data_IF_742191690608
#
_entry.id   IF_742191690608
#
_cell.length_a   1.000
_cell.length_b   1.000
_cell.length_c   1.000
_cell.angle_alpha   90.00
_cell.angle_beta   90.00
_cell.angle_gamma   90.00
#
_symmetry.space_group_name_H-M   'P 1'
#
loop_
_entity.id
_entity.type
_entity.pdbx_description
1 polymer ?
#
# COMPACT_ATOMS: atom_id res chain seq x y z
N UNK A 1 -19.63 -38.06 -15.22
CA UNK A 1 -19.37 -36.24 -15.53
C UNK A 1 -20.13 -35.81 -14.81
N UNK A 2 -18.81 -34.45 -14.28
CA UNK A 2 -19.11 -33.56 -13.17
C UNK A 2 -17.76 -32.45 -13.17
N UNK A 3 -18.38 -31.28 -13.62
CA UNK A 3 -17.66 -29.79 -13.82
C UNK A 3 -17.48 -29.13 -12.50
N UNK A 4 -16.42 -29.46 -12.40
CA UNK A 4 -15.87 -28.71 -11.44
C UNK A 4 -15.40 -27.07 -11.96
N UNK A 5 -16.35 -26.58 -11.48
CA UNK A 5 -15.87 -24.96 -11.17
C UNK A 5 -15.66 -24.03 -10.74
N UNK A 6 -14.18 -24.10 -11.04
CA UNK A 6 -12.77 -23.55 -10.19
C UNK A 6 -13.18 -21.88 -10.36
N UNK A 7 -13.67 -21.93 -8.92
CA UNK A 7 -14.13 -20.05 -8.46
C UNK A 7 -12.57 -19.54 -8.64
N UNK A 8 -12.03 -18.94 -9.96
CA UNK A 8 -11.27 -17.76 -9.64
C UNK A 8 -11.37 -16.81 -8.29
N UNK A 9 -11.34 -16.96 -6.94
CA UNK A 9 -11.10 -16.00 -6.02
C UNK A 9 -10.42 -14.66 -5.93
N UNK A 10 -11.00 -13.49 -6.73
CA UNK A 10 -9.93 -12.14 -6.58
C UNK A 10 -9.41 -12.44 -4.98
N UNK A 11 -8.21 -12.13 -5.58
CA UNK A 11 -7.06 -12.32 -4.39
C UNK A 11 -6.73 -11.10 -3.52
N UNK A 12 -7.27 -9.68 -3.24
CA UNK A 12 -7.23 -8.89 -2.48
C UNK A 12 -7.09 -9.57 -1.04
N UNK A 13 -7.43 -10.87 -0.56
CA UNK A 13 -7.69 -11.34 0.56
C UNK A 13 -6.44 -11.91 1.26
N UNK A 14 -4.97 -11.50 1.29
CA UNK A 14 -4.01 -11.65 2.31
C UNK A 14 -5.09 -11.61 3.98
N UNK A 15 -5.21 -12.11 4.82
CA UNK A 15 -5.97 -12.19 6.35
C UNK A 15 -5.29 -10.65 6.78
N UNK A 16 -3.90 -11.07 6.63
CA UNK A 16 -2.71 -9.85 7.40
C UNK A 16 -3.53 -8.55 6.36
N UNK A 17 -3.79 -8.27 5.26
CA UNK A 17 -4.30 -6.84 4.79
C UNK A 17 -6.00 -6.99 4.88
N UNK A 18 -6.52 -8.24 4.90
CA UNK A 18 -7.98 -7.81 5.50
C UNK A 18 -8.18 -7.57 7.09
N UNK A 19 -7.01 -8.08 7.75
CA UNK A 19 -7.58 -7.52 9.34
C UNK A 19 -6.75 -6.25 9.32
N UNK A 20 -5.79 -5.55 8.54
CA UNK A 20 -5.33 -4.39 8.87
C UNK A 20 -6.60 -3.68 8.13
N UNK A 21 -7.21 -3.66 7.17
CA UNK A 21 -8.41 -3.02 6.55
C UNK A 21 -9.92 -3.10 7.52
N UNK A 22 -9.47 -4.43 8.29
CA UNK A 22 -11.03 -4.09 9.05
C UNK A 22 -10.32 -3.28 10.29
N UNK A 23 -9.05 -3.30 10.90
CA UNK A 23 -8.54 -2.76 11.96
C UNK A 23 -9.30 -1.14 11.51
N UNK A 24 -8.80 -0.56 10.53
CA UNK A 24 -8.74 0.67 9.77
C UNK A 24 -10.57 1.12 9.81
N UNK A 25 -11.74 0.29 9.76
CA UNK A 25 -12.90 0.10 9.10
C UNK A 25 -13.16 0.57 10.49
N UNK A 26 -12.49 -0.62 11.64
CA UNK A 26 -13.53 -0.02 12.44
C UNK A 26 -13.58 0.88 13.76
N UNK A 27 -12.25 1.43 13.54
CA UNK A 27 -11.80 3.00 13.48
C UNK A 27 -12.91 3.97 12.83
N UNK A 28 -13.48 3.41 12.00
CA UNK A 28 -14.11 4.89 10.88
C UNK A 28 -15.87 4.83 12.04
N UNK A 29 -16.24 3.40 12.50
CA UNK A 29 -17.50 2.87 13.40
C UNK A 29 -17.57 3.37 14.63
N UNK A 30 -16.01 3.76 15.45
CA UNK A 30 -16.07 4.28 16.69
C UNK A 30 -16.21 5.68 16.36
N UNK A 31 -15.90 6.46 15.25
CA UNK A 31 -16.11 8.16 15.33
C UNK A 31 -17.85 8.15 15.00
N UNK A 32 -18.54 7.34 14.01
CA UNK A 32 -19.95 7.50 13.46
C UNK A 32 -20.54 7.29 14.88
N UNK A 33 -20.45 6.15 15.48
CA UNK A 33 -21.36 5.91 16.99
C UNK A 33 -21.20 6.84 18.41
N UNK A 34 -20.34 7.44 18.25
CA UNK A 34 -20.34 9.06 19.41
C UNK A 34 -21.59 10.24 18.48
N UNK A 35 -21.99 9.85 17.44
CA UNK A 35 -22.75 10.69 17.11
C UNK A 35 -24.43 10.19 16.79
N UNK A 36 -24.82 8.91 17.59
CA UNK A 36 -26.17 9.29 18.18
C UNK A 36 -26.69 8.97 19.16
N UNK A 37 -26.22 9.76 19.85
CA UNK A 37 -26.82 10.30 21.63
C UNK A 37 -26.72 11.28 21.30
N UNK A 38 -27.20 12.20 21.03
CA UNK A 38 -27.69 13.90 21.00
C UNK A 38 -29.20 14.28 20.75
N UNK A 39 -29.78 14.23 21.38
CA UNK A 39 -31.44 15.14 21.97
C UNK A 39 -31.31 16.21 20.81
N UNK A 40 -32.48 16.49 20.27
CA UNK A 40 -32.93 17.81 19.25
C UNK A 40 -32.12 19.25 19.79
N UNK A 41 -31.19 20.08 19.45
CA UNK A 41 -31.30 21.48 19.73
C UNK A 41 -31.04 22.11 18.62
N UNK A 42 -32.09 22.98 17.78
CA UNK A 42 -32.34 23.29 16.50
C UNK A 42 -31.02 24.78 16.53
N UNK A 43 -30.07 24.97 15.03
CA UNK A 43 -29.83 26.21 15.33
C UNK A 43 -28.84 26.34 14.41
N UNK A 44 -28.53 26.51 13.46
CA UNK A 44 -27.28 27.15 12.44
C UNK A 44 -26.44 26.01 11.57
N UNK A 45 -26.99 25.79 10.53
CA UNK A 45 -26.21 25.41 9.13
C UNK A 45 -25.01 25.16 9.02
N UNK A 46 -24.67 23.68 8.68
CA UNK A 46 -24.09 23.36 7.73
C UNK A 46 -22.54 23.60 7.61
N UNK A 47 -21.85 23.96 8.69
CA UNK A 47 -20.52 23.62 8.12
C UNK A 47 -19.29 22.52 8.01
N UNK A 48 -18.57 22.91 6.85
CA UNK A 48 -18.11 21.48 5.81
C UNK A 48 -17.02 20.71 7.26
N UNK A 49 -17.08 19.86 7.07
CA UNK A 49 -15.76 19.49 7.92
C UNK A 49 -14.85 20.06 7.64
N UNK A 50 -14.30 20.18 6.33
CA UNK A 50 -12.82 21.71 6.17
C UNK A 50 -12.87 22.67 6.82
N UNK A 51 -14.14 23.94 6.51
CA UNK A 51 -14.41 24.73 7.74
C UNK A 51 -14.30 24.80 9.32
N UNK A 52 -14.66 23.43 9.53
CA UNK A 52 -14.62 22.89 11.13
C UNK A 52 -12.67 23.28 11.13
N UNK A 53 -12.27 22.13 10.30
CA UNK A 53 -10.78 21.82 10.45
C UNK A 53 -9.94 23.01 9.90
N UNK A 54 -10.77 24.55 9.23
CA UNK A 54 -9.90 25.54 9.48
C UNK A 54 -9.85 26.71 10.20
N UNK A 55 -10.71 26.46 11.50
CA UNK A 55 -11.16 27.21 12.84
C UNK A 55 -9.88 26.04 13.63
N UNK A 56 -9.43 25.12 13.20
CA UNK A 56 -9.10 24.24 14.38
C UNK A 56 -7.39 24.59 14.17
N UNK A 57 -6.94 24.59 12.48
CA UNK A 57 -5.74 24.97 12.82
C UNK A 57 -5.03 26.32 12.65
N UNK A 58 -6.05 27.46 13.13
CA UNK A 58 -6.13 29.06 13.71
C UNK A 58 -5.31 29.02 14.90
N UNK A 59 -5.95 28.18 15.37
CA UNK A 59 -5.37 28.25 17.32
C UNK A 59 -3.88 27.08 17.50
N UNK A 60 -3.21 26.75 16.59
CA UNK A 60 -2.16 25.40 17.17
C UNK A 60 -0.67 26.04 16.45
N UNK A 61 -0.64 26.86 15.47
CA UNK A 61 0.89 27.32 15.21
C UNK A 61 1.71 26.10 15.10
N UNK A 62 1.59 24.65 14.82
CA UNK A 62 2.15 23.44 14.28
C UNK A 62 1.20 22.48 13.86
N UNK A 63 1.62 21.82 12.56
CA UNK A 63 0.29 21.19 11.83
C UNK A 63 -0.01 20.49 13.11
N UNK A 64 -1.39 20.52 12.96
CA UNK A 64 -2.44 19.48 13.35
C UNK A 64 -2.72 18.70 13.27
N UNK A 65 -2.13 17.90 14.99
CA UNK A 65 -2.05 16.67 15.12
C UNK A 65 -2.88 15.36 14.11
N UNK A 66 -4.00 16.14 13.92
CA UNK A 66 -5.38 15.74 13.32
C UNK A 66 -4.71 15.19 11.50
N UNK A 67 -4.11 16.45 11.15
CA UNK A 67 -3.51 16.39 9.38
C UNK A 67 -2.14 15.62 9.02
N UNK A 68 -1.49 15.44 10.56
CA UNK A 68 -0.67 14.64 10.58
C UNK A 68 -0.51 13.33 10.58
N UNK A 69 -2.11 12.58 11.00
CA UNK A 69 -2.38 11.35 11.72
C UNK A 69 -2.76 11.14 9.72
N UNK A 70 -3.58 12.11 9.07
CA UNK A 70 -4.06 11.71 7.71
C UNK A 70 -3.13 10.97 6.42
N UNK A 71 -2.29 12.32 6.72
CA UNK A 71 -0.79 12.14 5.72
C UNK A 71 -0.19 11.05 6.28
N UNK A 72 0.19 10.92 7.65
CA UNK A 72 1.18 8.96 7.98
C UNK A 72 0.00 7.76 7.37
N UNK A 73 -1.36 8.11 7.46
CA UNK A 73 -1.91 6.85 7.15
C UNK A 73 -2.27 6.96 5.34
N UNK A 74 -1.77 7.90 4.67
CA UNK A 74 -1.26 8.25 3.20
C UNK A 74 -0.59 7.49 2.77
N UNK A 75 0.55 7.84 3.62
CA UNK A 75 1.64 7.36 3.82
C UNK A 75 2.10 5.58 3.71
N UNK A 76 1.70 5.29 5.20
CA UNK A 76 1.04 3.63 5.44
C UNK A 76 0.68 3.15 4.54
N UNK A 77 -0.75 3.60 3.51
CA UNK A 77 -1.21 2.98 2.46
C UNK A 77 -0.41 2.62 1.15
N UNK A 78 0.37 3.81 0.68
CA UNK A 78 1.57 4.02 -0.10
C UNK A 78 2.08 2.82 -0.04
N UNK A 79 3.03 2.88 1.35
CA UNK A 79 4.08 1.24 1.29
C UNK A 79 3.71 0.85 1.87
N UNK A 80 2.85 0.39 2.37
CA UNK A 80 1.58 -1.06 2.80
C UNK A 80 1.46 -1.92 1.01
N UNK A 81 1.17 -0.63 0.54
CA UNK A 81 1.16 -1.16 -1.46
C UNK A 81 2.44 -1.42 -2.07
N UNK A 82 3.14 -0.77 -1.82
CA UNK A 82 4.84 -0.71 -2.61
C UNK A 82 5.38 -2.43 -1.86
N UNK A 83 5.35 -3.00 -0.30
CA UNK A 83 5.54 -4.08 0.17
C UNK A 83 5.00 -5.38 -0.49
N UNK A 84 3.78 -5.02 -0.62
CA UNK A 84 2.98 -5.83 -1.37
C UNK A 84 3.46 -6.52 -2.94
N UNK A 85 3.52 -4.69 -3.46
CA UNK A 85 3.89 -5.26 -4.44
C UNK A 85 5.21 -5.94 -5.18
N UNK A 86 6.35 -4.91 -4.10
CA UNK A 86 7.72 -5.63 -4.39
C UNK A 86 7.39 -6.83 -3.72
N UNK A 87 7.08 -8.19 -2.74
CA UNK A 87 6.59 -9.03 -2.43
C UNK A 87 6.74 -9.98 -3.56
N UNK A 88 5.47 -9.81 -4.22
CA UNK A 88 5.12 -10.44 -5.61
C UNK A 88 5.97 -10.64 -6.49
N UNK A 89 6.78 -9.62 -6.50
CA UNK A 89 7.70 -9.53 -8.11
C UNK A 89 8.72 -10.56 -7.40
N UNK A 90 9.25 -10.42 -6.01
CA UNK A 90 10.21 -11.05 -5.83
C UNK A 90 9.90 -12.81 -5.95
N UNK A 91 8.82 -13.14 -5.01
CA UNK A 91 7.95 -14.17 -5.39
C UNK A 91 7.87 -14.97 -6.73
N UNK A 92 7.46 -14.34 -7.54
CA UNK A 92 7.20 -14.59 -9.08
C UNK A 92 8.74 -14.78 -9.81
N UNK A 93 9.26 -13.88 -9.55
CA UNK A 93 10.60 -14.11 -10.25
C UNK A 93 11.48 -15.39 -9.32
N UNK A 94 11.09 -15.46 -8.20
CA UNK A 94 11.37 -16.51 -7.94
C UNK A 94 11.46 -17.71 -8.03
N UNK A 95 10.36 -18.61 -8.65
CA UNK A 95 10.08 -19.39 -9.14
C UNK A 95 10.47 -19.56 -10.94
N UNK A 96 11.23 -18.35 -11.56
CA UNK A 96 12.24 -18.54 -12.42
C UNK A 96 13.62 -19.31 -11.97
N UNK A 97 14.01 -19.05 -10.90
CA UNK A 97 15.46 -18.91 -10.52
C UNK A 97 15.58 -20.51 -9.59
N UNK A 98 14.43 -21.28 -9.48
CA UNK A 98 13.84 -22.71 -8.59
C UNK A 98 14.69 -23.80 -9.14
N UNK A 99 15.10 -24.89 -8.53
CA UNK A 99 16.15 -25.66 -8.84
C UNK A 99 15.80 -26.90 -8.58
N UNK A 100 14.32 -26.75 -7.18
CA UNK A 100 13.79 -27.96 -6.38
C UNK A 100 13.09 -28.66 -7.40
N UNK A 101 12.64 -28.48 -8.46
CA UNK A 101 11.65 -28.97 -9.40
C UNK A 101 10.30 -28.51 -9.21
N UNK A 102 10.26 -27.19 -8.46
CA UNK A 102 9.31 -26.19 -8.46
C UNK A 102 9.33 -25.29 -9.76
N UNK A 103 10.19 -24.86 -10.27
CA UNK A 103 10.54 -23.74 -11.17
C UNK A 103 9.48 -23.73 -12.52
N UNK A 104 8.97 -22.50 -12.55
CA UNK A 104 8.32 -22.27 -14.16
C UNK A 104 8.82 -22.89 -14.78
N UNK A 105 10.10 -23.36 -15.06
CA UNK A 105 10.42 -24.59 -16.31
C UNK A 105 10.48 -25.73 -16.38
N UNK A 106 9.59 -26.28 -15.01
CA UNK A 106 9.62 -27.80 -14.65
C UNK A 106 8.94 -28.79 -15.18
N UNK A 107 8.47 -29.79 -15.97
CA UNK A 107 7.30 -30.68 -16.26
C UNK A 107 7.45 -31.06 -17.21
N UNK A 108 7.19 -32.18 -17.64
CA UNK A 108 7.36 -32.46 -18.89
C UNK A 108 6.41 -32.23 -20.20
N UNK A 109 5.42 -31.91 -20.08
CA UNK A 109 4.15 -31.51 -20.95
C UNK A 109 4.93 -30.07 -21.69
N UNK A 110 5.57 -30.05 -22.64
CA UNK A 110 6.44 -28.60 -22.91
C UNK A 110 5.52 -27.62 -23.37
N UNK A 111 4.02 -27.92 -23.71
CA UNK A 111 2.77 -26.97 -24.15
C UNK A 111 2.66 -26.80 -22.47
N UNK A 112 2.75 -27.47 -21.84
CA UNK A 112 2.28 -26.77 -20.32
C UNK A 112 3.17 -26.03 -19.40
N UNK A 113 4.26 -26.36 -20.17
CA UNK A 113 5.73 -26.10 -19.22
C UNK A 113 5.36 -24.15 -19.86
N UNK A 114 5.45 -24.15 -21.69
CA UNK A 114 4.91 -22.43 -22.41
C UNK A 114 3.96 -21.82 -21.60
N UNK A 115 2.57 -22.83 -21.39
CA UNK A 115 1.63 -21.81 -20.82
C UNK A 115 2.07 -21.09 -18.94
N UNK A 116 2.20 -22.10 -18.46
CA UNK A 116 2.87 -21.85 -17.16
C UNK A 116 3.91 -20.65 -17.01
N UNK A 117 4.91 -20.51 -17.96
CA UNK A 117 6.12 -19.52 -18.56
C UNK A 117 5.51 -17.93 -18.76
N UNK A 118 4.58 -18.33 -19.47
CA UNK A 118 3.48 -17.17 -20.30
C UNK A 118 2.80 -16.19 -19.07
N UNK A 119 2.52 -16.99 -18.31
CA UNK A 119 1.24 -16.65 -17.34
C UNK A 119 2.17 -15.93 -16.42
N UNK A 120 3.11 -16.41 -16.28
CA UNK A 120 4.17 -16.28 -14.82
C UNK A 120 4.99 -15.03 -15.47
N UNK A 121 5.17 -14.48 -16.99
CA UNK A 121 5.64 -13.42 -17.54
C UNK A 121 4.47 -12.52 -17.59
N UNK A 122 3.22 -12.70 -17.69
CA UNK A 122 2.50 -11.11 -17.66
C UNK A 122 1.75 -11.09 -16.72
N UNK A 123 1.88 -11.87 -15.52
CA UNK A 123 1.76 -11.48 -14.43
C UNK A 123 2.68 -11.01 -13.76
N UNK A 124 4.14 -11.04 -13.94
CA UNK A 124 5.27 -10.33 -13.17
C UNK A 124 5.36 -8.97 -13.93
N UNK A 125 4.92 -8.90 -15.45
CA UNK A 125 4.75 -7.90 -15.80
C UNK A 125 3.59 -6.49 -15.38
N UNK A 126 2.22 -7.24 -14.67
CA UNK A 126 1.46 -6.53 -13.82
C UNK A 126 1.90 -5.72 -13.04
N UNK A 127 2.70 -6.82 -11.67
CA UNK A 127 3.49 -6.68 -10.64
C UNK A 127 4.50 -5.76 -10.87
N UNK A 128 5.28 -5.89 -11.91
CA UNK A 128 6.23 -4.76 -11.72
C UNK A 128 5.68 -3.80 -12.21
N UNK A 129 4.62 -3.54 -12.78
CA UNK A 129 4.48 -2.07 -13.22
C UNK A 129 3.44 -1.04 -12.02
N UNK A 130 2.59 -2.24 -11.43
CA UNK A 130 2.72 -1.68 -9.90
C UNK A 130 3.45 -1.24 -8.89
N UNK A 131 4.29 -1.98 -8.73
CA UNK A 131 5.77 -1.53 -8.02
C UNK A 131 6.37 -0.22 -8.41
N UNK A 132 6.32 -0.30 -9.36
CA UNK A 132 6.80 1.22 -10.49
C UNK A 132 6.27 2.10 -10.34
N UNK A 133 5.05 2.00 -10.14
CA UNK A 133 3.96 3.11 -9.90
C UNK A 133 4.25 3.33 -8.44
N UNK A 134 4.46 2.78 -7.75
CA UNK A 134 3.98 2.91 -6.33
C UNK A 134 5.37 3.44 -5.58
N UNK A 135 6.65 3.23 -6.60
CA UNK A 135 7.85 3.94 -6.12
C UNK A 135 7.95 5.12 -7.22
N UNK A 136 7.48 5.71 -8.08
CA UNK A 136 7.56 7.07 -8.79
C UNK A 136 6.43 7.76 -7.90
N UNK A 137 4.80 7.45 -7.11
CA UNK A 137 4.39 8.15 -6.97
C UNK A 137 4.43 8.24 -5.01
N UNK A 138 5.88 7.73 -4.86
CA UNK A 138 5.94 8.45 -3.70
C UNK A 138 6.49 10.01 -3.04
N UNK A 139 6.84 10.15 -4.29
CA UNK A 139 8.52 11.56 -4.16
C UNK A 139 9.22 11.68 -3.24
N UNK A 140 10.03 10.29 -2.89
CA UNK A 140 11.20 9.85 -1.71
C UNK A 140 12.38 9.66 -3.12
N UNK A 141 13.03 9.87 -2.65
CA UNK A 141 14.53 10.33 -3.20
C UNK A 141 15.14 8.70 -3.36
N UNK A 142 14.97 7.98 -2.08
CA UNK A 142 15.46 6.49 -2.10
C UNK A 142 14.15 5.56 -2.83
N UNK A 143 12.72 5.85 -2.97
CA UNK A 143 12.01 5.00 -3.65
C UNK A 143 12.26 5.54 -5.52
N UNK A 144 12.61 7.05 -5.26
CA UNK A 144 12.86 6.95 -7.01
C UNK A 144 14.21 6.25 -7.26
N UNK A 145 15.28 6.21 -6.20
CA UNK A 145 16.66 5.58 -7.09
C UNK A 145 16.19 4.15 -7.31
N UNK A 146 15.25 3.44 -6.18
CA UNK A 146 14.82 2.12 -6.22
C UNK A 146 14.41 1.92 -8.08
N UNK A 147 13.00 2.97 -8.21
CA UNK A 147 12.56 2.62 -9.57
C UNK A 147 13.42 2.77 -10.49
N UNK A 148 14.59 3.70 -10.35
CA UNK A 148 15.54 3.82 -11.54
C UNK A 148 16.60 3.18 -11.58
N UNK A 149 17.13 2.19 -10.79
CA UNK A 149 17.71 0.71 -10.41
C UNK A 149 17.28 -0.57 -11.12
N UNK A 150 15.97 -0.67 -11.19
CA UNK A 150 14.67 -1.20 -11.76
C UNK A 150 14.74 -0.95 -13.29
N UNK A 151 14.85 -0.14 -13.47
CA UNK A 151 14.91 0.20 -15.03
C UNK A 151 16.27 0.01 -15.60
N UNK A 152 17.28 0.52 -14.97
CA UNK A 152 18.61 -0.11 -15.41
C UNK A 152 18.86 -1.37 -16.19
N UNK A 153 17.95 -1.94 -15.02
CA UNK A 153 18.70 -3.41 -14.96
C UNK A 153 17.41 -3.90 -16.26
N UNK A 154 16.49 -3.99 -16.47
CA UNK A 154 15.23 -3.46 -17.75
C UNK A 154 16.04 -3.38 -19.11
N UNK A 155 16.73 -2.11 -19.39
CA UNK A 155 17.54 -1.30 -20.06
C UNK A 155 18.61 -2.32 -20.41
N UNK A 156 19.54 -3.25 -19.63
CA UNK A 156 20.62 -4.23 -19.47
C UNK A 156 19.83 -5.15 -20.47
N UNK A 157 18.90 -5.58 -20.72
CA UNK A 157 18.44 -6.68 -21.17
C UNK A 157 17.37 -6.04 -22.12
N UNK A 158 17.64 -5.00 -22.80
CA UNK A 158 16.46 -4.49 -23.79
C UNK A 158 16.39 -5.26 -25.04
N UNK A 159 17.32 -5.99 -25.35
CA UNK A 159 16.93 -6.33 -27.12
C UNK A 159 16.40 -8.05 -26.76
N UNK A 160 17.12 -8.24 -25.64
CA UNK A 160 16.50 -9.68 -25.30
C UNK A 160 15.18 -9.72 -24.89
N UNK A 161 14.78 -8.38 -24.02
CA UNK A 161 13.11 -8.52 -23.57
C UNK A 161 12.32 -8.19 -24.79
N UNK A 162 12.75 -7.52 -25.72
CA UNK A 162 11.77 -7.21 -27.08
C UNK A 162 11.72 -8.09 -27.58
N UNK A 163 12.98 -9.23 -28.10
CA UNK A 163 12.68 -10.51 -28.92
C UNK A 163 11.47 -11.43 -28.29
N UNK A 164 11.37 -11.26 -26.95
CA UNK A 164 10.09 -12.00 -26.65
C UNK A 164 8.89 -11.46 -26.23
N UNK A 165 8.90 -10.28 -27.14
CA UNK A 165 7.98 -9.46 -26.25
C UNK A 165 7.36 -8.35 -25.59
N UNK A 166 8.62 -8.00 -24.73
CA UNK A 166 8.63 -7.15 -23.38
C UNK A 166 9.41 -5.57 -24.30
N UNK A 167 8.62 -4.91 -24.04
CA UNK A 167 9.29 -3.18 -24.47
C UNK A 167 9.17 -2.68 -22.82
N UNK A 168 10.06 -1.47 -22.79
CA UNK A 168 10.40 -0.61 -21.73
C UNK A 168 9.89 0.42 -22.06
N UNK A 169 9.62 1.15 -21.36
CA UNK A 169 8.65 2.46 -21.43
C UNK A 169 9.95 3.52 -21.18
N UNK A 170 9.55 4.93 -21.42
CA UNK A 170 10.36 5.71 -21.01
C UNK A 170 10.34 6.36 -19.28
N UNK A 171 9.30 5.54 -18.87
CA UNK A 171 9.11 5.52 -17.57
C UNK A 171 9.57 4.46 -16.75
N UNK A 172 10.27 3.44 -17.32
CA UNK A 172 10.51 2.44 -17.16
C UNK A 172 9.64 1.57 -16.74
N UNK A 173 8.25 1.97 -17.13
CA UNK A 173 7.22 0.41 -17.04
C UNK A 173 7.62 -0.76 -18.51
N UNK A 174 6.86 -1.58 -17.92
CA UNK A 174 6.72 -2.83 -19.13
C UNK A 174 5.53 -3.04 -19.98
N UNK A 175 5.52 -3.41 -21.26
CA UNK A 175 4.95 -3.56 -22.10
C UNK A 175 4.67 -4.87 -22.34
N UNK A 176 3.90 -5.40 -22.76
CA UNK A 176 4.06 -6.84 -23.04
C UNK A 176 2.63 -7.23 -24.54
N UNK A 177 3.72 -7.61 -25.50
CA UNK A 177 3.25 -8.15 -26.37
C UNK A 177 2.81 -10.08 -26.45
N UNK A 178 2.16 -10.56 -25.60
CA UNK A 178 1.25 -11.39 -25.60
C UNK A 178 1.57 -12.63 -26.87
N UNK A 179 1.13 -11.94 -27.87
CA UNK A 179 1.06 -12.90 -29.41
C UNK A 179 3.09 -13.19 -29.55
N UNK A 180 3.92 -11.94 -29.38
CA UNK A 180 5.38 -12.55 -29.24
C UNK A 180 5.68 -13.32 -28.50
N UNK A 181 5.26 -12.87 -27.17
CA UNK A 181 5.57 -13.85 -25.93
C UNK A 181 4.84 -15.20 -26.10
N UNK A 182 4.30 -15.70 -26.54
CA UNK A 182 3.51 -16.87 -26.66
C UNK A 182 4.52 -17.57 -28.22
N UNK A 183 4.79 -16.97 -29.05
CA UNK A 183 5.68 -17.08 -30.02
C UNK A 183 6.92 -17.95 -29.98
N UNK A 184 7.72 -17.13 -28.62
CA UNK A 184 8.74 -17.02 -28.47
C UNK A 184 9.37 -18.53 -27.65
N UNK A 185 10.82 -18.79 -27.88
CA UNK A 185 11.35 -19.74 -27.57
C UNK A 185 11.56 -20.46 -26.07
N UNK A 186 10.96 -20.99 -25.29
CA UNK A 186 11.09 -21.55 -24.07
C UNK A 186 12.87 -21.54 -23.64
N UNK A 187 13.28 -21.59 -24.19
CA UNK A 187 15.08 -22.03 -24.25
C UNK A 187 15.74 -20.51 -23.92
N UNK A 188 15.62 -19.60 -24.86
CA UNK A 188 15.78 -18.24 -24.72
C UNK A 188 15.34 -17.42 -23.60
N UNK A 189 13.67 -17.55 -23.42
CA UNK A 189 13.04 -17.32 -22.23
C UNK A 189 13.87 -17.45 -20.85
N UNK A 190 14.13 -18.80 -20.53
CA UNK A 190 14.83 -19.39 -19.80
C UNK A 190 16.32 -19.18 -19.51
N UNK A 191 17.21 -18.79 -20.34
CA UNK A 191 18.37 -18.00 -20.41
C UNK A 191 18.08 -17.08 -19.63
N UNK A 192 17.49 -16.26 -20.29
CA UNK A 192 17.01 -14.63 -19.83
C UNK A 192 16.79 -14.22 -18.99
N UNK A 193 16.04 -14.77 -18.02
CA UNK A 193 15.16 -14.66 -16.77
C UNK A 193 16.00 -15.61 -15.54
N UNK A 194 16.76 -17.03 -16.33
CA UNK A 194 17.41 -17.54 -15.20
C UNK A 194 18.68 -17.92 -15.71
N UNK A 195 19.56 -17.66 -16.15
CA UNK A 195 20.87 -17.52 -16.78
C UNK A 195 21.42 -17.32 -15.37
N UNK A 196 23.08 -17.84 -15.39
CA UNK A 196 23.84 -16.40 -14.89
C UNK A 196 23.75 -15.21 -14.01
N UNK A 197 23.41 -14.32 -13.44
CA UNK A 197 23.22 -13.00 -13.35
C UNK A 197 22.04 -12.58 -14.02
N UNK A 198 21.07 -13.35 -14.29
CA UNK A 198 19.62 -13.27 -14.79
C UNK A 198 18.84 -11.98 -14.52
N UNK A 199 17.75 -11.53 -15.33
CA UNK A 199 17.21 -10.51 -15.52
C UNK A 199 16.38 -11.09 -14.10
N UNK A 200 16.03 -12.33 -14.04
CA UNK A 200 14.98 -12.47 -12.61
C UNK A 200 15.53 -12.49 -11.36
N UNK A 201 16.99 -12.83 -11.07
CA UNK A 201 17.92 -12.79 -10.05
C UNK A 201 17.88 -11.23 -9.38
N UNK A 202 18.48 -10.32 -10.27
CA UNK A 202 18.85 -8.98 -10.19
C UNK A 202 17.20 -8.66 -9.70
N UNK A 203 16.35 -8.54 -10.59
CA UNK A 203 15.18 -7.69 -10.17
C UNK A 203 14.35 -8.48 -9.18
N UNK A 204 14.38 -9.61 -8.81
CA UNK A 204 13.89 -10.64 -7.35
C UNK A 204 14.75 -9.62 -6.48
N UNK A 205 15.95 -9.82 -6.33
CA UNK A 205 16.70 -9.33 -5.51
C UNK A 205 16.16 -7.73 -4.82
N UNK A 206 16.55 -7.23 -5.79
CA UNK A 206 16.23 -5.77 -5.38
C UNK A 206 14.72 -5.68 -4.94
N UNK A 207 14.21 -6.32 -5.80
CA UNK A 207 12.47 -6.11 -5.25
C UNK A 207 12.42 -6.48 -3.83
N UNK A 208 12.88 -7.90 -3.25
CA UNK A 208 13.26 -8.06 -1.93
C UNK A 208 13.65 -6.76 -0.77
N UNK A 209 14.63 -6.58 -1.51
CA UNK A 209 15.22 -5.63 -0.67
C UNK A 209 13.88 -3.96 -0.16
N UNK A 210 13.47 -3.51 -1.91
CA UNK A 210 12.44 -2.71 -1.46
C UNK A 210 10.81 -3.36 -0.52
N UNK A 211 10.62 -4.53 -0.71
CA UNK A 211 9.77 -5.08 0.31
C UNK A 211 10.25 -4.59 1.57
N UNK A 212 11.48 -5.45 1.89
CA UNK A 212 11.90 -4.88 3.37
C UNK A 212 12.19 -3.50 3.88
N UNK A 213 12.65 -2.61 3.21
CA UNK A 213 12.28 -0.96 2.84
C UNK A 213 11.11 -0.41 3.75
N UNK A 214 9.94 -1.24 2.43
CA UNK A 214 8.50 -0.24 2.69
C UNK A 214 7.93 -0.92 3.66
N UNK A 215 8.48 -2.58 4.32
CA UNK A 215 7.93 -2.88 5.36
C UNK A 215 8.45 -2.28 6.78
N UNK A 216 9.55 -1.59 6.83
CA UNK A 216 10.11 -0.68 7.80
C UNK A 216 9.57 0.37 8.14
N UNK A 217 9.39 1.16 6.89
CA UNK A 217 8.99 2.74 6.63
C UNK A 217 7.11 2.19 7.75
N UNK A 218 6.24 1.52 7.09
CA UNK A 218 5.54 1.16 7.70
C UNK A 218 5.00 1.17 9.42
N UNK A 219 6.18 0.18 9.63
CA UNK A 219 6.48 -0.11 10.93
C UNK A 219 6.75 1.36 11.70
N UNK A 220 7.42 2.28 11.22
CA UNK A 220 8.48 3.82 11.54
C UNK A 220 6.94 4.88 11.87
N UNK A 221 5.77 4.39 10.37
CA UNK A 221 4.58 5.31 10.53
C UNK A 221 3.94 4.90 11.33
N UNK A 222 4.05 3.53 11.69
CA UNK A 222 2.50 2.99 12.80
C UNK A 222 2.96 3.51 14.04
N UNK A 223 4.32 3.73 14.47
CA UNK A 223 4.74 3.73 16.00
C UNK A 223 4.83 5.52 15.41
N UNK A 224 5.00 6.03 14.40
CA UNK A 224 4.53 7.69 14.77
C UNK A 224 3.30 8.22 14.79
N UNK A 225 1.84 7.23 14.08
CA UNK A 225 0.85 7.12 14.42
C UNK A 225 0.16 6.98 16.07
N UNK A 226 1.19 6.51 16.74
CA UNK A 226 0.42 6.26 18.30
C UNK A 226 0.82 7.16 19.02
N UNK A 227 2.59 7.93 18.77
CA UNK A 227 2.60 9.13 19.23
C UNK A 227 1.49 10.37 18.65
N UNK A 228 1.48 10.68 17.65
CA UNK A 228 0.18 11.62 17.35
C UNK A 228 -0.90 11.43 17.68
N UNK A 229 -1.65 10.59 18.29
CA UNK A 229 -2.87 9.89 18.35
C UNK A 229 -2.75 10.49 20.25
N UNK A 230 -1.49 9.90 20.78
CA UNK A 230 -1.49 10.12 22.00
C UNK A 230 -1.37 11.58 22.67
N UNK A 231 -0.71 12.51 21.40
CA UNK A 231 -0.86 13.78 22.01
C UNK A 231 -2.18 14.32 21.25
N UNK A 232 -3.08 13.92 20.51
CA UNK A 232 -3.89 14.35 19.74
C UNK A 232 -5.21 14.24 21.16
N UNK A 233 -5.07 12.90 21.85
CA UNK A 233 -6.08 12.84 22.92
C UNK A 233 -5.31 13.60 24.12
N UNK A 234 -4.34 13.69 24.06
CA UNK A 234 -3.82 14.86 25.01
C UNK A 234 -4.37 16.10 25.00
N UNK A 235 -4.35 16.93 23.96
CA UNK A 235 -4.59 18.00 23.40
C UNK A 235 -6.39 18.31 23.51
N UNK A 236 -6.59 17.52 23.06
CA UNK A 236 -8.25 17.48 22.95
C UNK A 236 -8.99 17.39 24.33
N UNK A 237 -8.46 16.50 25.90
CA UNK A 237 -8.64 16.79 27.14
C UNK A 237 -8.58 18.30 27.22
N UNK A 238 -7.24 18.79 27.11
CA UNK A 238 -7.11 20.48 27.30
C UNK A 238 -7.88 21.36 27.06
N UNK A 239 -8.59 21.47 25.71
CA UNK A 239 -9.70 21.83 24.94
C UNK A 239 -10.98 22.13 25.19
N UNK A 240 -11.37 20.93 25.99
CA UNK A 240 -12.57 20.40 26.37
C UNK A 240 -12.35 20.55 27.99
N UNK A 241 -11.13 20.90 28.42
CA UNK A 241 -11.43 20.99 29.81
C UNK A 241 -11.34 22.68 30.53
N UNK A 242 -11.35 23.65 29.67
CA UNK A 242 -11.28 24.85 28.94
C UNK A 242 -12.88 25.51 29.59
N UNK A 243 -14.05 24.95 29.25
CA UNK A 243 -15.20 25.24 29.43
C UNK A 243 -15.98 25.04 30.66
N UNK A 244 -15.06 24.91 31.54
CA UNK A 244 -15.67 24.08 32.67
C UNK A 244 -14.98 25.48 34.20
N UNK A 245 -14.73 26.45 33.88
CA UNK A 245 -14.25 27.35 34.97
C UNK A 245 -14.52 28.86 34.04
N UNK A 246 -15.52 29.46 35.17
CA UNK A 246 -15.86 30.39 35.54
C UNK A 246 -17.61 31.12 35.02
N UNK A 247 -18.58 30.55 36.10
CA UNK A 247 -19.33 31.87 36.60
C UNK A 247 -19.88 31.38 37.93
N UNK A 248 -19.46 32.08 38.99
CA UNK A 248 -20.49 32.36 39.73
C UNK A 248 -21.60 33.34 39.39
N UNK A 249 -22.88 33.14 40.25
CA UNK A 249 -23.72 33.89 40.61
C UNK A 249 -24.69 33.13 41.98
N UNK A 250 -24.94 33.97 42.58
CA UNK A 250 -25.52 34.20 43.99
C UNK A 250 -27.10 33.80 43.62
N UNK A 251 -27.61 33.44 44.63
CA UNK A 251 -29.24 33.60 45.10
C UNK A 251 -29.10 33.30 46.81
N UNK A 252 -29.13 33.65 47.58
CA UNK A 252 -29.63 33.29 49.32
C UNK A 252 -31.05 34.06 49.17
N UNK A 253 -31.88 33.00 49.55
CA UNK A 253 -33.40 33.70 50.40
C UNK A 253 -33.29 33.04 52.03
N UNK A 254 -34.03 33.99 52.85
CA UNK A 254 -33.32 33.98 54.33
C UNK A 254 -34.73 33.44 54.91
N UNK A 255 -34.69 32.73 56.07
CA UNK A 255 -35.50 32.68 57.24
C UNK A 255 -36.86 31.71 57.51
N UNK A 256 -36.85 30.78 58.34
CA UNK A 256 -36.82 31.49 59.78
C UNK A 256 -37.27 29.85 60.41
N UNK A 257 -37.27 30.60 62.38
CA UNK A 257 -36.57 29.53 63.08
C UNK A 257 -38.17 29.21 63.51
N UNK A 258 -38.78 28.10 63.26
CA UNK A 258 -39.24 27.56 65.01
C UNK A 258 -38.91 26.28 65.31
#
# INVERSE_FOLDING_TARGET
MGKMSMRVGNRLNSTIVRARMNRIAKTRIFSTKQQRTKKSISGSSGQSISQLLSKLNANSGKTSSAAQLIANRDQTLLYSGMETAAERVEKRLGKFLKTDGTSVFDGEDEAKVKENVTDHIESFVNDYNYLMKRLTQSGDSVDSNFAKKLKNYANAENKELREIGITINGDGTLELDEKKLKAADISQIKKMFAGEDGFAEKVSDLSGQISKYAKEKVTELEKSNVTASSNYNRYARYTNGTQNSSSYYNNGYYNSKA
#
